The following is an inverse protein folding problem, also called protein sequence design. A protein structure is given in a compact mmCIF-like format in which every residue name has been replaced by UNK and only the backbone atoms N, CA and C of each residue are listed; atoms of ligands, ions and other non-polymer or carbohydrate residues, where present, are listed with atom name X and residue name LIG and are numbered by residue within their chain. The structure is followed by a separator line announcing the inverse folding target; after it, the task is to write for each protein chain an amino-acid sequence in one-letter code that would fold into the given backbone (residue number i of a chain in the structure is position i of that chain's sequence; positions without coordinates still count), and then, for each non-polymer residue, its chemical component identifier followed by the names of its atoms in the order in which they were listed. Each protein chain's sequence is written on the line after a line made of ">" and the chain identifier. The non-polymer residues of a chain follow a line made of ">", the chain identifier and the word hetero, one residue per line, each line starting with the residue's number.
data_IF_870053946071
#
_entry.id   IF_870053946071
#
_cell.length_a   1.000
_cell.length_b   1.000
_cell.length_c   1.000
_cell.angle_alpha   90.00
_cell.angle_beta   90.00
_cell.angle_gamma   90.00
#
_symmetry.space_group_name_H-M   'P 1'
#
loop_
_entity.id
_entity.type
_entity.pdbx_description
1 polymer ?
#
# COMPACT_ATOMS: atom_id res chain seq x y z
N UNK A 1 9.45 -8.44 -17.64
CA UNK A 1 8.16 -9.01 -16.90
C UNK A 1 7.93 -9.88 -17.92
N UNK A 2 7.41 -11.47 -17.74
CA UNK A 2 6.57 -12.39 -18.60
C UNK A 2 5.49 -11.98 -18.78
N UNK A 3 4.82 -12.38 -19.74
CA UNK A 3 3.23 -12.15 -19.62
C UNK A 3 2.37 -13.30 -19.11
N UNK A 4 3.35 -14.23 -18.34
CA UNK A 4 2.33 -15.06 -17.27
C UNK A 4 2.45 -14.81 -16.05
N UNK A 5 3.93 -13.52 -16.11
CA UNK A 5 3.25 -13.02 -14.47
C UNK A 5 2.27 -12.30 -14.50
N UNK A 6 1.94 -11.00 -15.45
CA UNK A 6 1.12 -10.07 -15.76
C UNK A 6 -0.25 -10.84 -15.61
N UNK A 7 -0.51 -12.09 -15.87
CA UNK A 7 -1.84 -12.75 -16.25
C UNK A 7 -2.14 -12.91 -14.65
N UNK A 8 -0.97 -13.64 -14.17
CA UNK A 8 -1.26 -14.26 -12.84
C UNK A 8 -1.26 -12.79 -11.67
N UNK A 9 -1.10 -12.15 -12.08
CA UNK A 9 -1.51 -10.68 -11.02
C UNK A 9 -2.31 -10.34 -11.16
N UNK A 10 -3.59 -9.72 -12.73
CA UNK A 10 -4.49 -9.80 -12.96
C UNK A 10 -5.68 -10.91 -12.88
N UNK A 11 -5.01 -12.07 -12.54
CA UNK A 11 -6.24 -13.41 -11.74
C UNK A 11 -6.23 -13.06 -10.77
N UNK A 12 -4.71 -12.86 -9.67
CA UNK A 12 -4.80 -12.60 -8.34
C UNK A 12 -5.44 -11.28 -7.57
N UNK A 13 -5.87 -10.32 -8.46
CA UNK A 13 -6.71 -9.19 -8.13
C UNK A 13 -7.97 -9.48 -8.55
N UNK A 14 -8.48 -10.07 -9.79
CA UNK A 14 -9.86 -10.65 -9.81
C UNK A 14 -10.61 -11.14 -8.88
N UNK A 15 -9.44 -12.51 -8.57
CA UNK A 15 -10.15 -13.40 -7.10
C UNK A 15 -9.94 -12.24 -5.64
N UNK A 16 -9.25 -11.43 -5.73
CA UNK A 16 -9.43 -10.71 -4.55
C UNK A 16 -10.36 -9.71 -4.90
N UNK A 17 -10.79 -9.08 -5.50
CA UNK A 17 -12.11 -8.25 -5.84
C UNK A 17 -13.47 -8.93 -5.54
N UNK A 18 -13.30 -10.00 -6.61
CA UNK A 18 -14.48 -11.00 -6.08
C UNK A 18 -14.68 -11.55 -4.98
N UNK A 19 -13.52 -12.08 -4.51
CA UNK A 19 -13.68 -13.30 -3.42
C UNK A 19 -13.13 -12.30 -2.00
N UNK A 20 -12.87 -10.90 -2.17
CA UNK A 20 -11.93 -10.71 -0.48
C UNK A 20 -11.32 -11.34 0.06
N UNK A 21 -10.94 -12.80 -0.83
CA UNK A 21 -9.46 -13.56 -0.10
C UNK A 21 -8.12 -12.97 0.35
N UNK A 22 -7.74 -12.72 1.71
CA UNK A 22 -6.68 -12.06 2.38
C UNK A 22 -5.64 -12.80 1.57
N UNK A 23 -5.47 -14.03 1.03
CA UNK A 23 -4.57 -15.04 0.44
C UNK A 23 -4.41 -14.30 -0.30
N UNK A 24 -5.35 -13.68 -1.63
CA UNK A 24 -5.26 -13.36 -2.62
C UNK A 24 -4.07 -11.96 -2.50
N UNK A 25 -4.42 -11.16 -1.60
CA UNK A 25 -4.00 -9.90 -1.00
C UNK A 25 -2.42 -10.07 -0.29
N UNK A 26 -2.36 -11.17 0.45
CA UNK A 26 -0.66 -11.08 0.74
C UNK A 26 0.30 -11.89 -0.76
N UNK A 27 -0.60 -12.41 -1.41
CA UNK A 27 0.10 -12.73 -2.66
C UNK A 27 0.52 -11.53 -3.49
N UNK A 28 -0.32 -10.31 -3.30
CA UNK A 28 -0.07 -9.22 -4.21
C UNK A 28 1.50 -8.53 -3.30
N UNK A 29 0.74 -8.58 -1.84
CA UNK A 29 1.54 -7.87 -1.16
C UNK A 29 3.58 -8.74 -1.67
N UNK A 30 3.46 -9.72 -1.28
CA UNK A 30 4.72 -10.79 -1.62
C UNK A 30 5.15 -10.26 -3.25
N UNK A 31 4.43 -10.01 -4.13
CA UNK A 31 4.80 -9.45 -5.22
C UNK A 31 5.55 -7.94 -5.50
N UNK A 32 4.75 -7.60 -4.26
CA UNK A 32 6.00 -5.66 -4.28
C UNK A 32 8.11 -6.75 -3.96
N UNK A 33 7.94 -7.70 -3.47
CA UNK A 33 9.24 -8.26 -3.25
C UNK A 33 10.08 -8.61 -4.70
N UNK A 34 8.86 -9.22 -5.78
CA UNK A 34 9.73 -9.59 -6.79
C UNK A 34 10.88 -8.57 -7.57
N UNK A 35 11.80 -9.26 -8.00
CA UNK A 35 12.98 -9.00 -8.34
C UNK A 35 12.74 -7.90 -10.00
N UNK A 36 11.20 -8.15 -10.50
CA UNK A 36 11.01 -7.46 -11.82
C UNK A 36 10.16 -6.33 -11.11
N UNK A 37 10.67 -5.29 -11.77
CA UNK A 37 10.10 -3.71 -11.11
C UNK A 37 8.85 -3.99 -12.07
N UNK A 38 8.20 -4.54 -13.40
CA UNK A 38 6.60 -4.46 -13.61
C UNK A 38 5.98 -5.00 -12.60
N UNK A 39 6.24 -6.17 -12.02
CA UNK A 39 5.85 -6.90 -11.05
C UNK A 39 5.33 -6.14 -9.61
N UNK A 40 6.12 -5.37 -9.13
CA UNK A 40 6.47 -4.50 -8.12
C UNK A 40 5.45 -3.63 -8.23
N UNK A 41 5.77 -3.11 -9.25
CA UNK A 41 4.64 -1.54 -9.82
C UNK A 41 3.55 -2.14 -10.05
N UNK A 42 2.85 -3.13 -10.75
CA UNK A 42 1.42 -3.35 -10.51
C UNK A 42 0.59 -3.95 -9.92
N UNK A 43 1.91 -4.70 -8.74
CA UNK A 43 1.23 -5.35 -7.15
C UNK A 43 0.68 -3.96 -6.41
N UNK A 44 1.63 -3.00 -6.30
CA UNK A 44 1.16 -1.70 -5.55
C UNK A 44 0.11 -1.27 -5.99
N UNK A 45 0.09 -0.61 -7.54
CA UNK A 45 -0.88 -0.34 -8.12
C UNK A 45 -2.60 -1.19 -7.70
N UNK A 46 -2.41 -2.54 -7.87
CA UNK A 46 -3.56 -3.06 -7.29
C UNK A 46 -4.16 -3.01 -5.51
N UNK A 47 -3.11 -3.05 -4.71
CA UNK A 47 -3.34 -2.43 -3.70
C UNK A 47 -3.75 -1.56 -3.30
N UNK A 48 -2.76 -0.07 -3.55
CA UNK A 48 -3.73 1.19 -3.94
C UNK A 48 -5.39 1.21 -4.59
N UNK A 49 -5.50 0.59 -5.74
CA UNK A 49 -6.83 0.38 -6.16
C UNK A 49 -7.56 -0.71 -4.70
N UNK A 50 -7.48 -0.76 -4.38
CA UNK A 50 -7.93 -2.20 -3.28
C UNK A 50 -8.81 -0.96 -1.85
N UNK A 51 -7.91 0.11 -1.93
CA UNK A 51 -8.35 1.38 -0.65
C UNK A 51 -8.53 0.53 0.38
N UNK A 52 -9.57 0.79 1.13
CA UNK A 52 -9.98 -0.15 2.52
C UNK A 52 -9.77 -1.58 2.61
N UNK A 53 -9.76 -2.28 1.47
CA UNK A 53 -9.33 -3.94 1.70
C UNK A 53 -8.19 -4.24 2.13
N UNK A 54 -7.16 -3.28 1.45
CA UNK A 54 -5.91 -3.45 1.30
C UNK A 54 -4.87 -2.93 3.18
N UNK A 55 -6.19 -2.16 3.76
CA UNK A 55 -5.82 -2.07 4.96
C UNK A 55 -4.98 -2.95 6.16
N UNK A 56 -5.82 -3.94 5.78
CA UNK A 56 -5.36 -4.96 6.54
C UNK A 56 -4.19 -5.63 6.42
N UNK A 57 -3.94 -6.00 4.80
CA UNK A 57 -2.77 -6.41 4.51
C UNK A 57 -1.58 -5.52 4.22
N UNK A 58 -1.62 -4.21 4.50
CA UNK A 58 -0.39 -3.10 4.28
C UNK A 58 -0.62 -2.78 5.87
N UNK A 59 -1.32 -3.56 7.08
CA UNK A 59 -0.90 -3.40 7.81
C UNK A 59 0.14 -4.42 8.61
N UNK A 60 -0.53 -6.16 7.96
CA UNK A 60 0.45 -7.15 8.15
C UNK A 60 1.85 -7.10 7.47
N UNK A 61 1.83 -6.64 6.62
CA UNK A 61 3.17 -6.18 5.54
C UNK A 61 3.94 -5.18 6.72
N UNK A 62 3.56 -3.84 7.28
CA UNK A 62 4.28 -3.49 8.18
C UNK A 62 5.12 -4.01 9.09
N UNK A 63 4.26 -5.09 10.05
CA UNK A 63 4.01 -5.50 11.24
C UNK A 63 5.30 -6.71 10.58
N UNK A 64 5.55 -7.19 9.74
CA UNK A 64 6.04 -8.32 9.15
C UNK A 64 8.15 -7.75 8.58
N UNK A 65 7.65 -5.85 8.34
CA UNK A 65 8.52 -5.41 7.96
C UNK A 65 9.11 -5.42 6.51
N UNK A 66 7.98 -6.08 5.49
CA UNK A 66 8.03 -6.43 4.22
C UNK A 66 8.10 -5.27 3.18
N UNK A 67 9.08 -5.04 2.63
CA UNK A 67 8.73 -3.84 1.26
C UNK A 67 8.47 -2.61 2.38
N UNK A 68 8.54 -2.23 3.48
CA UNK A 68 8.41 -0.83 4.11
C UNK A 68 8.09 0.49 3.10
N UNK A 69 9.07 0.70 2.25
CA UNK A 69 8.73 2.08 1.68
C UNK A 69 7.74 1.86 0.46
N UNK A 70 7.76 0.74 0.05
CA UNK A 70 6.57 0.74 -0.72
C UNK A 70 5.23 0.20 0.12
N UNK A 71 4.93 -0.41 0.77
CA UNK A 71 3.81 -0.46 1.44
C UNK A 71 3.39 0.28 2.64
N UNK A 72 4.64 1.95 3.01
CA UNK A 72 4.20 2.50 3.69
C UNK A 72 3.12 3.89 2.41
N UNK A 73 4.25 3.40 1.39
CA UNK A 73 3.57 4.87 0.52
C UNK A 73 1.80 4.35 -0.24
N UNK A 74 1.68 2.59 -0.24
CA UNK A 74 0.63 2.59 -0.41
C UNK A 74 -0.47 2.57 0.60
N UNK A 75 -0.34 2.29 2.00
CA UNK A 75 -0.89 2.96 2.85
C UNK A 75 -1.46 4.35 2.70
N UNK A 76 -0.55 5.55 2.52
CA UNK A 76 -0.80 6.95 2.35
C UNK A 76 -2.08 6.89 1.29
N UNK A 77 -2.15 5.87 -0.01
CA UNK A 77 -2.72 5.79 -1.20
C UNK A 77 -4.14 5.34 -1.14
N UNK A 78 -3.83 4.39 -0.45
CA UNK A 78 -5.12 4.07 0.48
C UNK A 78 -6.35 4.73 1.17
N UNK A 79 -5.60 5.69 1.48
CA UNK A 79 -6.53 6.23 3.12
C UNK A 79 -6.33 5.64 4.15
N UNK A 80 -4.87 5.07 4.16
CA UNK A 80 -5.25 4.02 5.50
C UNK A 80 -5.14 4.94 7.06
N UNK A 81 -6.14 5.77 7.18
CA UNK A 81 -5.99 6.98 8.45
C UNK A 81 -5.34 6.05 9.46
N UNK A 82 -6.22 4.64 10.31
CA UNK A 82 -5.84 3.90 10.98
C UNK A 82 -4.28 3.72 11.15
N UNK A 83 -3.74 3.91 10.32
CA UNK A 83 -1.74 3.51 9.73
C UNK A 83 -1.35 4.42 10.23
N UNK A 84 -1.68 5.87 10.15
CA UNK A 84 -0.93 6.69 10.83
C UNK A 84 -0.54 6.92 11.72
N UNK A 85 -0.46 6.58 13.03
CA UNK A 85 0.23 6.37 14.23
C UNK A 85 1.85 5.23 13.82
N UNK A 86 1.75 4.00 12.83
CA UNK A 86 2.21 3.43 12.50
C UNK A 86 3.24 4.38 11.78
N UNK A 87 2.61 4.87 10.62
CA UNK A 87 3.61 5.54 10.01
C UNK A 87 4.71 6.51 10.48
N UNK A 88 3.65 7.53 11.42
CA UNK A 88 4.34 8.32 12.38
C UNK A 88 5.93 7.72 13.32
N UNK A 89 5.72 6.31 13.36
CA UNK A 89 6.49 6.22 13.87
C UNK A 89 7.92 5.74 13.05
N UNK A 90 7.51 5.12 12.14
CA UNK A 90 8.47 4.94 11.24
C UNK A 90 8.90 5.59 10.15
N UNK A 91 8.19 7.47 10.17
CA UNK A 91 8.87 8.49 9.75
C UNK A 91 10.39 8.77 10.45
N UNK A 92 10.21 7.92 11.74
CA UNK A 92 11.72 9.18 12.59
C UNK A 92 12.81 7.28 11.96
N UNK A 93 12.66 6.53 11.23
CA UNK A 93 12.83 5.02 11.35
C UNK A 93 14.74 5.81 10.70
N UNK A 94 15.53 5.06 11.18
CA UNK A 94 16.68 4.71 10.92
C UNK A 94 17.15 4.82 9.45
N UNK A 95 16.23 4.06 8.45
CA UNK A 95 16.51 3.65 7.76
C UNK A 95 15.53 5.49 6.49
N UNK A 96 16.57 5.89 5.82
CA UNK A 96 16.15 6.99 5.28
C UNK A 96 14.75 7.16 4.51
N UNK A 97 15.30 5.77 3.30
CA UNK A 97 13.90 5.38 2.25
C UNK A 97 12.76 5.19 2.80
N UNK A 98 12.91 4.45 4.44
CA UNK A 98 11.59 4.16 4.98
C UNK A 98 10.93 5.38 5.48
N UNK A 99 11.48 6.60 6.28
CA UNK A 99 11.27 7.76 7.08
C UNK A 99 10.84 8.66 6.21
N UNK A 100 11.41 8.50 4.48
CA UNK A 100 10.79 9.81 3.50
C UNK A 100 9.74 8.85 3.07
N UNK A 101 9.39 7.68 2.93
CA UNK A 101 8.07 6.98 2.60
C UNK A 101 6.84 7.09 3.43
N UNK A 102 7.60 6.91 4.39
CA UNK A 102 6.16 7.41 5.75
C UNK A 102 5.56 9.10 6.04
N UNK A 103 6.59 9.89 6.21
CA UNK A 103 6.71 11.24 5.52
C UNK A 103 5.90 11.55 4.16
N UNK A 104 5.87 10.72 3.27
CA UNK A 104 4.92 11.19 2.32
C UNK A 104 3.83 10.70 2.62
N UNK A 105 3.59 9.06 2.93
CA UNK A 105 2.14 8.48 3.05
C UNK A 105 1.37 9.50 3.98
N UNK A 106 2.36 10.40 5.18
CA UNK A 106 1.45 11.31 5.82
C UNK A 106 1.05 12.54 5.27
N UNK A 107 1.57 13.14 4.65
CA UNK A 107 1.07 14.11 3.64
C UNK A 107 0.30 13.32 2.87
N UNK A 108 0.08 12.37 1.93
CA UNK A 108 -1.04 12.24 1.39
C UNK A 108 -2.20 12.26 2.22
N UNK A 109 -2.26 11.36 3.25
CA UNK A 109 -2.93 11.44 4.59
C UNK A 109 -4.08 12.61 4.82
N UNK A 110 -2.73 13.50 5.35
CA UNK A 110 -3.95 15.05 5.60
C UNK A 110 -4.05 15.52 4.21
N UNK A 111 -3.54 15.67 3.05
CA UNK A 111 -4.44 15.69 2.00
C UNK A 111 -5.72 15.36 1.85
N UNK A 112 -5.83 13.88 2.15
CA UNK A 112 -6.87 13.84 1.89
C UNK A 112 -8.11 13.82 2.96
N UNK A 113 -7.70 14.44 4.29
CA UNK A 113 -8.68 14.36 5.44
C UNK A 113 -8.78 15.94 5.50
N UNK A 114 -8.01 16.73 4.82
CA UNK A 114 -8.73 18.42 4.67
C UNK A 114 -9.43 18.80 3.11
N UNK A 115 -10.36 17.86 2.94
CA UNK A 115 -11.33 18.63 1.74
C UNK A 115 -12.55 19.58 2.43
N UNK A 116 -12.27 19.55 4.02
CA UNK A 116 -13.58 20.23 4.79
C UNK A 116 -13.20 21.26 5.83
N UNK A 117 -12.31 22.53 4.99
CA UNK A 117 -12.15 23.40 5.50
C UNK A 117 -12.00 24.87 4.66
N UNK A 118 -12.45 24.53 3.18
CA UNK A 118 -12.90 25.42 2.73
C UNK A 118 -14.41 25.82 2.13
N UNK A 119 -15.77 25.55 2.76
CA UNK A 119 -16.86 25.73 2.52
C UNK A 119 -17.52 26.15 4.10
N UNK A 120 -16.82 27.31 4.26
CA UNK A 120 -17.69 27.92 5.29
C UNK A 120 -17.44 29.22 4.91
N UNK A 121 -17.78 29.71 3.96
CA UNK A 121 -18.50 31.35 3.51
C UNK A 121 -19.56 31.48 3.00
#
# INVERSE_FOLDING_TARGET
>A
MKPWQAARLYALKSVWATTGSRSAGRALVAALGSPDEGVRTIAGMFLAQGGRRAEPLVEEAIQRGEHLPLVLLIAGDIGAVRLAPALRRLAADTDPQVARAAQDALRILAARQSPDSATGR
#
